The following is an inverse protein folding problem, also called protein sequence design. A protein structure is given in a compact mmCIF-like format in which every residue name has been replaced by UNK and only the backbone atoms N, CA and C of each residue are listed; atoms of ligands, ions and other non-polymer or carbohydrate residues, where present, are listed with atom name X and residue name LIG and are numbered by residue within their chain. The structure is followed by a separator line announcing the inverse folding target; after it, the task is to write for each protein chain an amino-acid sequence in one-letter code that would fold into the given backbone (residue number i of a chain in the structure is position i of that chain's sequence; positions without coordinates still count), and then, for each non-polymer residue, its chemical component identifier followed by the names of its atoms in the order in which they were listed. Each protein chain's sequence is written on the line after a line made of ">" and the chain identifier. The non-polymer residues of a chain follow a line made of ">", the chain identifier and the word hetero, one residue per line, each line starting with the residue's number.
data_IF_969999519678
#
_entry.id   IF_969999519678
#
_cell.length_a   1.000
_cell.length_b   1.000
_cell.length_c   1.000
_cell.angle_alpha   90.00
_cell.angle_beta   90.00
_cell.angle_gamma   90.00
#
_symmetry.space_group_name_H-M   'P 1'
#
loop_
_entity.id
_entity.type
_entity.pdbx_description
1 polymer ?
#
# COMPACT_ATOMS: atom_id res chain seq x y z
N UNK A 1 -8.59 -2.25 8.97
CA UNK A 1 -9.19 -3.21 10.09
C UNK A 1 -9.52 -4.35 9.08
N UNK A 2 -9.09 -5.13 9.17
CA UNK A 2 -9.77 -6.29 8.47
C UNK A 2 -11.38 -6.10 8.80
N UNK A 3 -11.92 -6.47 7.48
CA UNK A 3 -13.44 -6.10 7.40
C UNK A 3 -13.86 -7.73 8.43
N UNK A 4 -14.66 -7.68 8.95
CA UNK A 4 -15.95 -8.67 10.03
C UNK A 4 -15.93 -9.80 9.18
N UNK A 5 -14.50 -10.78 9.28
CA UNK A 5 -14.27 -11.98 9.01
C UNK A 5 -14.67 -13.08 9.49
N UNK A 6 -15.79 -12.99 10.40
CA UNK A 6 -16.73 -13.39 11.44
C UNK A 6 -17.75 -13.36 11.46
N UNK A 7 -18.56 -14.09 12.39
CA UNK A 7 -20.28 -13.58 12.85
C UNK A 7 -20.44 -13.54 14.43
N UNK A 8 -21.04 -12.76 14.59
CA UNK A 8 -21.49 -12.51 16.03
C UNK A 8 -22.30 -13.57 16.35
N UNK A 9 -22.58 -14.03 17.29
CA UNK A 9 -24.32 -15.12 17.84
C UNK A 9 -24.03 -15.30 19.47
N UNK A 10 -24.92 -15.43 19.99
CA UNK A 10 -25.25 -15.38 21.41
C UNK A 10 -25.09 -16.58 21.73
N UNK A 11 -25.47 -17.63 20.73
CA UNK A 11 -25.72 -19.20 20.92
C UNK A 11 -25.35 -19.37 19.55
N UNK A 12 -23.98 -20.28 19.64
CA UNK A 12 -23.18 -20.82 18.55
C UNK A 12 -23.76 -22.38 17.23
N UNK A 13 -25.24 -22.75 19.02
CA UNK A 13 -25.64 -24.08 18.15
C UNK A 13 -27.37 -23.26 17.57
N UNK A 14 -27.60 -22.10 17.60
CA UNK A 14 -29.08 -22.21 16.78
C UNK A 14 -28.19 -21.07 15.34
N UNK A 15 -27.37 -21.06 15.35
CA UNK A 15 -26.51 -20.15 14.48
C UNK A 15 -26.26 -21.37 13.04
N UNK A 16 -27.03 -20.55 11.94
CA UNK A 16 -27.03 -21.46 10.47
C UNK A 16 -25.61 -21.82 10.24
N UNK A 17 -25.71 -22.60 9.79
CA UNK A 17 -23.94 -23.72 9.10
C UNK A 17 -23.96 -22.44 7.87
N UNK A 18 -24.59 -22.16 7.24
CA UNK A 18 -24.12 -21.40 6.32
C UNK A 18 -23.35 -20.23 6.62
N UNK A 19 -23.77 -19.91 7.44
CA UNK A 19 -22.89 -18.75 8.79
C UNK A 19 -22.31 -19.20 9.37
N UNK A 20 -22.00 -19.78 9.91
CA UNK A 20 -21.26 -20.57 11.19
C UNK A 20 -19.48 -20.92 10.02
N UNK A 21 -19.86 -21.42 8.73
CA UNK A 21 -19.29 -22.65 8.00
C UNK A 21 -19.04 -21.22 6.41
N UNK A 22 -18.47 -20.38 6.25
CA UNK A 22 -18.16 -20.03 4.72
C UNK A 22 -16.97 -20.28 4.51
N UNK A 23 -17.23 -21.20 3.44
CA UNK A 23 -15.85 -22.00 2.62
C UNK A 23 -15.30 -20.60 1.88
N UNK A 24 -14.22 -20.47 2.01
CA UNK A 24 -12.75 -19.76 1.49
C UNK A 24 -12.52 -20.40 0.35
N UNK A 25 -12.18 -19.54 -0.39
CA UNK A 25 -11.58 -19.95 -2.00
C UNK A 25 -10.07 -20.06 -1.43
N UNK A 26 -9.32 -21.06 -1.78
CA UNK A 26 -8.02 -21.63 -1.22
C UNK A 26 -6.94 -20.47 -1.96
N UNK A 27 -7.10 -20.03 -3.19
CA UNK A 27 -6.48 -19.21 -4.25
C UNK A 27 -7.42 -18.48 -5.32
N UNK A 28 -7.75 -17.75 -4.45
CA UNK A 28 -9.25 -16.57 -5.20
C UNK A 28 -7.91 -15.83 -5.78
N UNK A 29 -8.57 -15.48 -6.66
CA UNK A 29 -7.33 -14.37 -8.44
C UNK A 29 -7.61 -12.93 -7.37
N UNK A 30 -6.59 -12.44 -7.36
CA UNK A 30 -5.89 -11.37 -6.71
C UNK A 30 -5.51 -10.36 -7.53
N UNK A 31 -5.31 -8.98 -7.30
CA UNK A 31 -4.37 -8.09 -8.07
C UNK A 31 -3.54 -7.37 -7.18
N UNK A 32 -2.59 -7.45 -7.91
CA UNK A 32 -1.39 -6.93 -7.10
C UNK A 32 -1.49 -4.67 -7.77
N UNK A 33 -1.23 -4.44 -6.57
CA UNK A 33 -1.26 -2.92 -7.40
C UNK A 33 0.08 -1.92 -7.00
N UNK A 34 0.32 -1.09 -6.94
CA UNK A 34 1.90 -0.76 -6.96
C UNK A 34 1.64 0.77 -7.34
N UNK A 35 1.40 1.65 -6.52
CA UNK A 35 1.34 3.02 -6.43
C UNK A 35 2.43 3.69 -5.98
N UNK A 36 2.69 5.00 -5.83
CA UNK A 36 3.88 6.11 -5.09
C UNK A 36 2.78 7.03 -4.82
N UNK A 37 3.06 7.16 -3.84
CA UNK A 37 2.26 8.99 -3.41
C UNK A 37 3.00 9.70 -1.88
N UNK A 38 2.66 11.13 -2.09
CA UNK A 38 3.00 12.01 -1.31
C UNK A 38 2.16 12.91 -1.14
N UNK A 39 2.28 14.32 -0.61
CA UNK A 39 1.68 15.75 -0.30
C UNK A 39 0.91 15.87 -1.46
N UNK A 40 1.71 15.77 -2.96
CA UNK A 40 1.59 16.47 -3.68
C UNK A 40 1.00 16.18 -4.82
N UNK A 41 0.79 14.30 -4.40
CA UNK A 41 -0.26 13.71 -5.71
C UNK A 41 -0.03 12.26 -5.71
N UNK A 42 -0.28 11.64 -6.70
CA UNK A 42 0.17 9.99 -6.71
C UNK A 42 0.63 9.51 -7.86
N UNK A 43 1.45 8.27 -7.84
CA UNK A 43 1.89 8.33 -9.33
C UNK A 43 0.76 7.44 -10.15
N UNK A 44 0.94 6.69 -11.61
CA UNK A 44 0.25 6.10 -12.19
C UNK A 44 0.50 4.71 -11.47
N UNK A 45 -1.12 3.91 -11.30
CA UNK A 45 -0.99 2.28 -10.89
C UNK A 45 -0.54 1.86 -11.53
N UNK A 46 0.38 0.43 -11.15
CA UNK A 46 0.62 -0.29 -11.83
C UNK A 46 -0.44 -1.80 -11.39
N UNK A 47 -1.13 -2.03 -12.63
CA UNK A 47 -1.81 -3.38 -11.89
C UNK A 47 -1.46 -5.23 -12.69
N UNK A 48 -1.31 -5.82 -11.38
CA UNK A 48 -1.16 -7.41 -11.93
C UNK A 48 -1.68 -8.12 -11.80
N UNK A 49 -2.43 -8.84 -12.71
CA UNK A 49 -3.21 -10.49 -12.21
C UNK A 49 -2.33 -11.48 -11.10
N UNK A 50 -2.85 -11.80 -10.05
CA UNK A 50 -1.88 -13.28 -9.74
C UNK A 50 -1.24 -14.49 -10.47
N UNK A 51 -2.17 -14.15 -11.29
CA UNK A 51 -1.23 -15.26 -12.65
C UNK A 51 -0.50 -14.51 -13.49
N UNK A 52 0.01 -13.61 -13.38
CA UNK A 52 1.20 -12.68 -13.84
C UNK A 52 2.20 -13.19 -12.88
N UNK A 53 3.42 -13.09 -13.56
CA UNK A 53 4.54 -13.40 -12.40
C UNK A 53 4.73 -12.49 -11.47
N UNK A 54 5.04 -13.23 -10.19
CA UNK A 54 5.66 -12.16 -9.44
C UNK A 54 6.46 -10.74 -9.57
N UNK A 55 6.87 -9.75 -8.84
CA UNK A 55 7.41 -8.80 -9.11
C UNK A 55 8.65 -9.25 -8.82
N UNK A 56 9.77 -9.19 -9.82
CA UNK A 56 11.09 -9.05 -9.04
C UNK A 56 11.79 -7.97 -9.89
N UNK A 57 12.96 -8.22 -9.40
CA UNK A 57 13.84 -6.78 -9.40
C UNK A 57 13.53 -6.15 -11.03
N UNK A 58 13.93 -7.15 -12.13
CA UNK A 58 13.69 -6.12 -13.54
C UNK A 58 12.29 -5.71 -13.78
N UNK A 59 11.31 -6.15 -13.30
CA UNK A 59 9.88 -5.79 -13.19
C UNK A 59 9.82 -4.69 -12.62
N UNK A 60 10.32 -4.59 -11.32
CA UNK A 60 10.65 -3.38 -10.35
C UNK A 60 10.72 -2.13 -11.09
N UNK A 61 12.04 -2.57 -11.39
CA UNK A 61 12.81 -1.17 -11.85
C UNK A 61 11.80 -0.83 -13.20
N UNK A 62 11.92 -1.49 -14.14
CA UNK A 62 11.43 -1.12 -15.47
C UNK A 62 9.54 -0.69 -15.64
N UNK A 63 8.87 -1.14 -14.79
CA UNK A 63 7.28 -0.60 -14.26
C UNK A 63 7.03 -0.01 -13.26
N UNK A 64 7.78 -0.32 -11.92
CA UNK A 64 7.76 0.53 -10.83
C UNK A 64 8.09 1.87 -10.36
N UNK A 65 9.95 1.91 -10.98
CA UNK A 65 10.53 2.73 -11.27
C UNK A 65 10.74 4.09 -12.13
N UNK A 66 10.85 3.28 -13.08
CA UNK A 66 11.27 3.99 -14.74
C UNK A 66 9.82 4.66 -15.07
N UNK A 67 8.72 3.51 -15.29
CA UNK A 67 7.70 3.83 -16.12
C UNK A 67 6.95 5.10 -15.52
N UNK A 68 6.61 4.95 -14.00
CA UNK A 68 5.57 5.21 -12.78
C UNK A 68 6.66 5.76 -11.51
N UNK A 69 7.25 5.64 -10.97
CA UNK A 69 7.91 6.68 -10.05
C UNK A 69 9.03 7.62 -10.46
N UNK A 70 9.56 7.71 -11.76
CA UNK A 70 10.36 8.57 -11.92
C UNK A 70 9.77 9.60 -13.07
N UNK A 71 8.46 9.90 -14.04
CA UNK A 71 7.63 10.40 -14.01
C UNK A 71 6.78 11.38 -13.23
N UNK A 72 6.62 10.37 -12.09
CA UNK A 72 5.80 11.18 -10.51
C UNK A 72 7.07 11.80 -10.01
N UNK A 73 8.44 11.70 -9.83
CA UNK A 73 9.07 13.05 -9.23
C UNK A 73 9.21 13.92 -10.07
N UNK A 74 9.80 13.79 -11.62
CA UNK A 74 10.18 14.76 -12.29
C UNK A 74 8.83 15.98 -12.53
N UNK A 75 7.72 15.61 -12.00
CA UNK A 75 6.54 16.14 -12.08
C UNK A 75 6.34 17.42 -11.16
N UNK A 76 6.70 16.58 -9.81
CA UNK A 76 6.25 17.03 -8.06
C UNK A 76 7.18 17.22 -7.52
N UNK A 77 8.87 16.67 -7.52
CA UNK A 77 9.62 16.90 -6.42
C UNK A 77 10.94 16.85 -7.77
N UNK A 78 10.80 17.90 -8.38
CA UNK A 78 11.87 18.22 -9.39
C UNK A 78 13.04 18.97 -8.80
N UNK A 79 12.52 19.77 -7.70
CA UNK A 79 13.44 20.26 -6.93
C UNK A 79 14.23 19.32 -5.63
N UNK A 80 14.32 18.13 -6.40
CA UNK A 80 14.98 16.98 -5.10
C UNK A 80 14.80 16.93 -4.36
N UNK A 81 13.46 17.80 -3.27
CA UNK A 81 13.77 17.71 -2.09
C UNK A 81 12.37 16.86 -1.95
N UNK A 82 12.82 15.53 -1.79
CA UNK A 82 11.82 14.05 -1.39
C UNK A 82 13.10 13.19 -0.69
N UNK A 83 12.09 12.48 -0.43
CA UNK A 83 13.31 10.97 -0.08
C UNK A 83 12.04 9.91 -0.38
N UNK A 84 12.58 9.30 -1.24
CA UNK A 84 11.53 8.13 -1.60
C UNK A 84 11.79 6.94 -0.53
N UNK A 85 10.46 6.67 0.09
CA UNK A 85 10.32 5.47 1.23
C UNK A 85 10.19 3.81 1.12
N UNK A 86 10.75 3.26 -0.21
CA UNK A 86 10.06 2.07 -0.20
C UNK A 86 10.03 0.73 0.65
N UNK A 87 9.10 0.03 0.63
CA UNK A 87 8.89 -1.45 2.10
C UNK A 87 10.24 -2.16 1.90
N UNK A 88 9.80 -3.28 2.70
CA UNK A 88 11.46 -4.34 2.57
C UNK A 88 10.91 -5.70 1.71
N UNK A 89 9.88 -5.45 0.56
CA UNK A 89 10.17 -6.40 -0.12
C UNK A 89 11.07 -6.89 -0.55
N UNK A 90 11.40 -7.99 -1.29
CA UNK A 90 12.19 -8.54 -1.60
C UNK A 90 12.88 -7.92 -2.79
N UNK A 91 11.91 -7.91 -3.76
CA UNK A 91 12.44 -6.78 -5.22
C UNK A 91 12.90 -5.40 -5.21
N UNK A 92 12.37 -4.83 -3.92
CA UNK A 92 13.23 -3.56 -3.49
C UNK A 92 14.38 -3.23 -2.96
N UNK A 93 14.84 -4.48 -2.26
CA UNK A 93 16.26 -4.62 -1.93
C UNK A 93 16.55 -5.80 -2.67
N UNK A 94 16.57 -5.93 -3.86
CA UNK A 94 17.33 -6.36 -4.79
C UNK A 94 18.21 -5.84 -4.82
N UNK A 95 20.21 -6.56 -5.35
CA UNK A 95 21.11 -6.00 -5.90
C UNK A 95 20.63 -4.60 -6.74
N UNK A 96 19.82 -5.11 -7.78
CA UNK A 96 20.24 -4.11 -9.44
C UNK A 96 19.17 -3.16 -9.17
N UNK A 97 17.88 -3.34 -7.86
CA UNK A 97 16.89 -2.20 -7.80
C UNK A 97 17.37 -1.39 -6.68
N UNK A 98 18.44 -1.46 -5.71
CA UNK A 98 19.27 -0.86 -5.09
C UNK A 98 20.38 -0.03 -5.94
N UNK A 99 20.91 -0.68 -6.56
CA UNK A 99 22.11 0.28 -7.83
C UNK A 99 21.11 1.00 -8.30
N UNK A 100 20.13 0.62 -9.17
CA UNK A 100 19.40 1.58 -9.78
C UNK A 100 18.67 2.67 -9.08
N UNK A 101 18.83 2.53 -7.58
CA UNK A 101 18.19 3.34 -6.61
C UNK A 101 18.85 4.30 -6.51
N UNK A 102 20.35 4.16 -6.37
CA UNK A 102 21.70 4.96 -5.91
C UNK A 102 21.79 5.95 -6.88
N UNK A 103 21.93 5.41 -8.05
CA UNK A 103 22.12 6.03 -9.33
C UNK A 103 21.04 7.28 -9.88
N UNK A 104 19.89 7.03 -9.53
CA UNK A 104 19.13 7.69 -10.03
C UNK A 104 17.89 8.53 -9.09
N UNK A 105 17.66 8.36 -7.78
CA UNK A 105 17.15 9.13 -6.78
C UNK A 105 17.41 8.78 -5.66
N UNK A 106 16.57 10.21 -4.91
CA UNK A 106 16.81 10.03 -3.18
C UNK A 106 15.79 9.00 -2.89
N UNK A 107 16.50 7.46 -1.93
CA UNK A 107 15.88 6.86 -1.28
C UNK A 107 16.21 6.67 0.10
N UNK A 108 15.41 5.94 1.12
CA UNK A 108 15.80 5.55 2.33
C UNK A 108 16.82 4.46 2.22
N UNK A 109 17.92 4.13 2.52
CA UNK A 109 18.85 2.72 2.21
C UNK A 109 18.45 1.52 2.89
N UNK A 110 18.73 0.71 2.71
CA UNK A 110 17.86 -0.69 3.59
C UNK A 110 18.41 -0.69 4.98
N UNK A 111 19.84 -0.32 5.35
CA UNK A 111 20.48 -0.49 6.56
C UNK A 111 19.43 0.50 7.58
N UNK A 112 19.32 1.80 7.16
CA UNK A 112 18.28 2.24 7.67
C UNK A 112 16.78 2.51 7.65
N UNK A 113 16.45 1.35 6.80
CA UNK A 113 14.92 1.25 6.89
C UNK A 113 14.33 0.19 7.72
N UNK A 114 14.05 0.34 8.77
CA UNK A 114 13.47 -0.13 9.67
C UNK A 114 12.73 -1.37 9.75
N UNK A 115 12.73 -3.04 9.76
CA UNK A 115 11.69 -3.82 9.23
C UNK A 115 10.69 -4.07 10.33
N UNK A 116 9.42 -4.73 9.84
CA UNK A 116 8.13 -4.47 10.82
C UNK A 116 7.82 -3.33 11.25
N UNK A 117 7.84 -2.37 11.14
CA UNK A 117 7.64 -0.85 11.28
C UNK A 117 6.13 -0.64 10.37
N UNK A 118 5.13 -1.06 10.65
CA UNK A 118 3.94 -0.94 9.19
C UNK A 118 3.39 0.64 10.00
N UNK A 119 3.18 0.65 11.12
CA UNK A 119 2.51 1.69 11.73
C UNK A 119 3.25 3.10 11.24
N UNK A 120 4.77 3.28 10.82
CA UNK A 120 5.58 4.41 10.72
C UNK A 120 5.04 4.86 9.24
N UNK A 121 4.28 3.74 8.67
CA UNK A 121 4.31 4.10 7.10
C UNK A 121 2.99 4.64 6.71
N UNK A 122 2.88 5.70 6.16
CA UNK A 122 1.75 6.54 5.73
C UNK A 122 1.09 5.20 4.53
N UNK A 123 1.66 5.28 3.72
CA UNK A 123 0.90 4.23 2.79
C UNK A 123 0.57 2.50 3.36
N UNK A 124 0.52 2.58 4.51
CA UNK A 124 -0.80 1.21 5.13
C UNK A 124 -1.44 1.91 5.78
N UNK A 125 -1.43 3.42 6.02
CA UNK A 125 -2.81 3.79 6.32
C UNK A 125 -3.34 4.33 4.81
N UNK A 126 -3.17 4.94 4.05
CA UNK A 126 -3.92 4.68 2.60
C UNK A 126 -4.12 3.33 2.14
N UNK A 127 -3.93 2.27 1.97
CA UNK A 127 -3.98 0.93 1.92
C UNK A 127 -5.62 0.65 2.64
N UNK A 128 -5.45 0.70 3.89
CA UNK A 128 -6.47 0.62 4.61
C UNK A 128 -7.98 1.41 4.72
N UNK A 129 -7.25 2.78 4.47
CA UNK A 129 -8.92 3.65 3.96
C UNK A 129 -9.27 3.18 2.59
N UNK A 130 -8.42 3.32 1.60
CA UNK A 130 -8.09 2.88 0.31
C UNK A 130 -9.01 1.47 -0.17
N UNK A 131 -9.02 0.71 0.93
CA UNK A 131 -9.54 -0.60 0.87
C UNK A 131 -11.03 -0.47 1.07
N UNK A 132 -11.24 -0.02 2.36
CA UNK A 132 -12.51 0.67 2.67
C UNK A 132 -14.14 0.96 1.90
N UNK A 133 -12.56 1.84 0.70
CA UNK A 133 -13.62 2.71 0.22
C UNK A 133 -13.94 1.76 -1.50
N UNK A 134 -13.31 0.88 -1.80
CA UNK A 134 -13.05 -0.01 -2.28
C UNK A 134 -14.27 -0.98 -2.34
N UNK A 135 -14.11 -1.83 -1.46
CA UNK A 135 -15.38 -2.44 -0.91
C UNK A 135 -16.42 -2.09 0.30
N UNK A 136 -16.75 -1.01 0.00
CA UNK A 136 -18.03 -0.05 0.83
C UNK A 136 -19.22 -0.49 -0.05
N UNK A 137 -19.96 -0.62 0.79
CA UNK A 137 -21.62 -1.08 0.90
C UNK A 137 -21.25 -2.51 0.56
N UNK A 138 -20.76 -3.25 1.23
CA UNK A 138 -20.45 -5.02 0.70
C UNK A 138 -19.78 -5.21 -0.59
N UNK A 139 -19.30 -3.97 -1.51
CA UNK A 139 -19.36 -4.40 -3.10
C UNK A 139 -18.05 -5.72 -2.82
N UNK A 140 -18.28 -6.23 -4.46
CA UNK A 140 -17.41 -7.47 -4.73
C UNK A 140 -17.19 -7.85 -6.09
N UNK A 141 -16.08 -7.71 -6.65
CA UNK A 141 -15.73 -8.10 -7.91
C UNK A 141 -16.18 -9.47 -8.42
N UNK A 142 -16.79 -9.06 -9.48
CA UNK A 142 -17.03 -10.40 -10.22
C UNK A 142 -16.25 -10.53 -11.13
N UNK A 143 -15.12 -10.02 -11.72
CA UNK A 143 -13.93 -10.60 -12.47
C UNK A 143 -12.47 -8.85 -11.92
N UNK A 144 -11.77 -9.64 -12.68
CA UNK A 144 -10.15 -8.73 -12.25
C UNK A 144 -10.65 -7.37 -13.09
N UNK A 145 -11.27 -7.21 -14.12
CA UNK A 145 -11.33 -6.34 -15.04
C UNK A 145 -12.53 -5.20 -13.68
N UNK A 146 -13.62 -5.90 -13.64
CA UNK A 146 -14.26 -4.96 -12.74
C UNK A 146 -13.68 -4.64 -11.56
N UNK A 147 -12.80 -5.02 -10.82
CA UNK A 147 -11.65 -4.89 -9.25
C UNK A 147 -11.25 -3.90 -10.26
N UNK A 148 -10.27 -3.51 -11.48
CA UNK A 148 -9.53 -2.43 -11.76
C UNK A 148 -10.23 -1.18 -11.87
N UNK A 149 -11.39 -1.24 -12.77
CA UNK A 149 -12.00 -0.45 -12.79
C UNK A 149 -13.01 0.47 -11.56
N UNK A 150 -12.78 -0.68 -10.82
CA UNK A 150 -13.46 0.11 -8.97
C UNK A 150 -12.38 0.78 -8.42
N UNK A 151 -11.17 0.04 -8.24
CA UNK A 151 -10.28 0.74 -8.07
C UNK A 151 -9.10 2.08 -8.77
N UNK A 152 -9.70 1.88 -9.57
CA UNK A 152 -9.60 3.67 -10.69
C UNK A 152 -10.72 4.74 -10.52
N UNK A 153 -11.57 4.19 -9.90
CA UNK A 153 -12.64 5.08 -9.92
C UNK A 153 -12.45 5.57 -8.63
N UNK A 154 -12.21 4.87 -7.80
CA UNK A 154 -11.61 4.86 -5.96
C UNK A 154 -10.49 5.93 -5.84
N UNK A 155 -9.44 5.74 -6.92
CA UNK A 155 -8.59 6.39 -6.80
C UNK A 155 -8.54 7.29 -7.60
N UNK A 156 -9.52 8.01 -8.29
CA UNK A 156 -10.03 9.38 -9.06
C UNK A 156 -10.59 9.96 -7.92
N UNK A 157 -11.46 9.62 -6.99
CA UNK A 157 -12.07 10.18 -5.60
C UNK A 157 -10.95 10.64 -4.53
N UNK A 158 -9.78 10.06 -4.77
CA UNK A 158 -8.20 10.65 -3.76
C UNK A 158 -7.89 11.60 -4.14
N UNK A 159 -8.15 13.00 -3.24
CA UNK A 159 -8.37 14.20 -2.90
C UNK A 159 -6.31 14.86 -2.45
N UNK A 160 -6.25 16.07 -2.96
CA UNK A 160 -5.03 16.50 -1.94
C UNK A 160 -5.33 16.58 -0.73
N UNK A 161 -6.23 16.88 -0.13
CA UNK A 161 -6.25 17.20 1.21
C UNK A 161 -6.37 15.85 2.30
N UNK A 162 -6.59 14.99 1.71
CA UNK A 162 -6.22 13.16 1.88
C UNK A 162 -4.96 12.93 2.00
N UNK A 163 -4.42 13.34 0.82
CA UNK A 163 -3.04 12.93 1.21
C UNK A 163 -1.83 13.58 2.02
N UNK A 164 -2.35 14.95 1.92
CA UNK A 164 -1.39 15.80 3.09
C UNK A 164 -1.70 16.15 4.49
N UNK A 165 -3.10 15.21 4.43
CA UNK A 165 -3.65 15.04 5.58
C UNK A 165 -2.71 13.95 6.65
N UNK A 166 -2.83 12.81 5.70
CA UNK A 166 -1.32 11.24 5.46
C UNK A 166 -0.34 11.53 5.65
N UNK A 167 0.43 13.07 4.87
CA UNK A 167 1.83 12.65 5.47
C UNK A 167 2.39 13.54 6.72
N UNK A 168 0.91 14.42 6.95
CA UNK A 168 1.10 15.23 8.57
C UNK A 168 1.55 14.68 9.46
N UNK A 169 2.41 15.28 9.85
CA UNK A 169 3.23 14.75 11.18
C UNK A 169 3.95 13.81 11.15
N UNK A 170 4.85 12.77 9.79
CA UNK A 170 5.72 11.97 9.67
C UNK A 170 7.08 11.89 10.80
N UNK A 171 7.43 13.09 10.64
CA UNK A 171 8.66 13.48 11.36
C UNK A 171 8.39 13.05 12.83
N UNK A 172 7.45 13.92 13.59
CA UNK A 172 6.89 13.64 14.76
C UNK A 172 6.52 12.27 15.29
N UNK A 173 6.06 11.42 14.69
CA UNK A 173 5.91 10.21 14.43
C UNK A 173 6.71 9.45 14.49
N UNK A 174 8.26 9.38 13.80
CA UNK A 174 9.09 8.30 13.48
C UNK A 174 10.10 9.20 14.41
N UNK A 175 10.06 10.16 15.20
CA UNK A 175 10.73 10.50 16.61
C UNK A 175 10.43 9.96 17.45
N UNK A 176 8.85 10.21 17.80
CA UNK A 176 8.04 9.60 19.01
C UNK A 176 8.37 8.19 18.85
N UNK A 177 8.39 7.37 17.93
CA UNK A 177 9.07 5.72 17.53
C UNK A 177 10.27 5.94 17.57
N UNK A 178 11.22 6.82 17.32
CA UNK A 178 12.41 6.39 17.56
C UNK A 178 12.84 6.49 19.26
N UNK A 179 11.72 7.63 20.25
CA UNK A 179 12.24 7.79 21.55
C UNK A 179 11.78 7.23 22.65
N UNK A 180 10.44 6.05 21.99
CA UNK A 180 9.61 5.57 22.90
C UNK A 180 8.92 4.16 22.49
N UNK A 181 9.72 3.74 21.19
CA UNK A 181 8.79 2.69 19.95
C UNK A 181 8.11 2.56 19.75
N UNK A 182 7.54 1.76 19.01
CA UNK A 182 6.71 1.70 17.86
C UNK A 182 5.23 1.64 18.64
N UNK A 183 4.98 1.04 20.09
CA UNK A 183 3.91 1.44 20.59
C UNK A 183 3.60 2.89 21.55
N UNK A 184 4.25 3.61 21.01
CA UNK A 184 3.59 4.86 21.71
C UNK A 184 3.12 5.67 21.14
N UNK A 185 3.18 5.56 19.37
CA UNK A 185 1.64 5.54 18.94
C UNK A 185 0.47 5.73 18.67
N UNK A 186 0.41 4.46 19.69
CA UNK A 186 -1.31 4.48 20.67
C UNK A 186 -1.22 5.22 21.16
N UNK A 187 -2.31 6.20 21.31
CA UNK A 187 -3.04 6.95 22.29
C UNK A 187 -3.65 6.27 23.58
N UNK A 188 -2.90 6.24 24.71
CA UNK A 188 -3.36 5.57 25.88
C UNK A 188 -4.82 5.99 26.00
#
# INVERSE_FOLDING_TARGET
>A
MPGNAGYYTNDKEKCPENVRFVGKEKFPKKILVWIALSECGMSKPLFRSSTSAAIKSEIYIKECLEERLLPFIDKYHDDLNYIFWPDLASAHRAKEAISWMNEMINFVPVDMNPPNVPKARPIKDFWGVFAQNVYEGGWEAKSEQQLIRRIEACLKKIDLTFLQSLMKGIKTKLRLIADQGVQSTYKK
#
